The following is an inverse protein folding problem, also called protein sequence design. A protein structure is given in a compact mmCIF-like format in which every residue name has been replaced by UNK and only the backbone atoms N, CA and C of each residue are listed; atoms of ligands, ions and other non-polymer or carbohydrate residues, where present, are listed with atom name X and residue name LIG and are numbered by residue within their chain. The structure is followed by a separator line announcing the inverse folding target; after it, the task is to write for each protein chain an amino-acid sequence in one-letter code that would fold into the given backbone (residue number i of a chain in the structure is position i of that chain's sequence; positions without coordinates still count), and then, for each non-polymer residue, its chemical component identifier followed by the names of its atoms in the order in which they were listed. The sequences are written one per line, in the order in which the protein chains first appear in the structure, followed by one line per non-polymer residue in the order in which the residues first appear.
data_IF_658930320555
#
_entry.id   IF_658930320555
#
_cell.length_a   1.000
_cell.length_b   1.000
_cell.length_c   1.000
_cell.angle_alpha   90.00
_cell.angle_beta   90.00
_cell.angle_gamma   90.00
#
_symmetry.space_group_name_H-M   'P 1'
#
loop_
_entity.id
_entity.type
_entity.pdbx_description
1 polymer ?
#
# COMPACT_ATOMS: atom_id res chain seq x y z
N UNK A 1 -10.18 23.85 -23.81
CA UNK A 1 -10.75 22.48 -23.86
C UNK A 1 -10.70 21.76 -25.03
N UNK A 2 -9.84 20.75 -25.05
CA UNK A 2 -9.64 19.24 -25.75
C UNK A 2 -10.07 18.10 -24.97
N UNK A 3 -10.98 17.39 -26.16
CA UNK A 3 -11.78 16.04 -25.79
C UNK A 3 -11.22 15.32 -24.94
N UNK A 4 -12.15 14.89 -23.87
CA UNK A 4 -12.03 14.01 -22.80
C UNK A 4 -11.96 13.02 -23.79
N UNK A 5 -11.04 11.84 -23.48
CA UNK A 5 -11.61 10.15 -24.35
C UNK A 5 -11.89 9.28 -23.52
N UNK A 6 -13.01 8.80 -23.60
CA UNK A 6 -13.80 7.64 -23.09
C UNK A 6 -13.17 6.42 -23.34
N UNK A 7 -11.94 5.93 -23.00
CA UNK A 7 -11.82 4.27 -23.32
C UNK A 7 -11.87 3.15 -22.25
N UNK A 8 -13.29 2.41 -22.91
CA UNK A 8 -14.15 1.40 -21.87
C UNK A 8 -13.29 0.14 -22.60
N UNK A 9 -12.73 -0.50 -21.88
CA UNK A 9 -12.22 -1.87 -21.94
C UNK A 9 -12.95 -3.07 -21.86
N UNK A 10 -13.54 -3.34 -23.13
CA UNK A 10 -14.28 -4.52 -23.86
C UNK A 10 -13.27 -5.98 -23.75
N UNK A 11 -13.97 -6.21 -22.51
CA UNK A 11 -13.86 -7.52 -22.13
C UNK A 11 -15.52 -7.95 -20.96
N UNK A 12 -16.43 -8.71 -21.37
CA UNK A 12 -17.30 -8.70 -20.14
C UNK A 12 -17.30 -10.13 -20.10
N UNK A 13 -17.02 -10.25 -19.46
CA UNK A 13 -17.62 -11.21 -17.83
C UNK A 13 -17.16 -11.32 -16.79
N UNK A 14 -16.16 -10.35 -16.52
CA UNK A 14 -16.23 -10.08 -14.79
C UNK A 14 -16.22 -8.71 -14.58
N UNK A 15 -16.86 -7.59 -14.52
CA UNK A 15 -16.95 -6.33 -14.31
C UNK A 15 -16.81 -5.36 -12.95
N UNK A 16 -15.22 -5.02 -12.70
CA UNK A 16 -14.75 -4.27 -11.52
C UNK A 16 -14.39 -2.80 -12.67
N UNK A 17 -15.38 -2.25 -12.65
CA UNK A 17 -15.11 -1.39 -13.86
C UNK A 17 -14.24 -0.36 -13.46
N UNK A 18 -12.96 -0.16 -14.12
CA UNK A 18 -11.84 0.76 -13.42
C UNK A 18 -11.98 1.99 -14.26
N UNK A 19 -12.22 2.93 -13.78
CA UNK A 19 -12.22 4.79 -14.55
C UNK A 19 -11.12 5.47 -14.53
N UNK A 20 -10.03 5.21 -15.41
CA UNK A 20 -8.52 5.91 -15.00
C UNK A 20 -8.50 6.68 -15.82
N UNK A 21 -8.49 8.36 -16.06
CA UNK A 21 -7.60 9.47 -17.08
C UNK A 21 -6.38 9.43 -16.76
N UNK A 22 -5.91 9.09 -18.28
CA UNK A 22 -4.56 9.53 -17.91
C UNK A 22 -4.24 10.71 -19.06
N UNK A 23 -3.28 11.86 -18.57
CA UNK A 23 -2.26 12.49 -19.33
C UNK A 23 -1.29 11.86 -19.98
N UNK A 24 -1.03 12.19 -21.67
CA UNK A 24 0.20 11.67 -22.03
C UNK A 24 1.19 11.82 -21.94
N UNK A 25 1.78 12.81 -21.05
CA UNK A 25 2.83 12.50 -20.65
C UNK A 25 3.76 11.40 -19.23
N UNK A 26 2.97 10.50 -18.92
CA UNK A 26 3.26 9.42 -18.12
C UNK A 26 4.44 8.22 -18.58
N UNK A 27 4.82 8.21 -19.68
CA UNK A 27 5.78 7.15 -20.24
C UNK A 27 7.72 7.54 -19.35
N UNK A 28 7.39 9.06 -19.71
CA UNK A 28 9.08 9.31 -18.77
C UNK A 28 9.19 9.60 -17.57
N UNK A 29 7.94 9.60 -16.88
CA UNK A 29 7.36 9.77 -15.67
C UNK A 29 7.56 8.11 -14.66
N UNK A 30 6.87 7.39 -15.37
CA UNK A 30 6.87 5.90 -14.89
C UNK A 30 8.19 4.84 -15.24
N UNK A 31 9.27 5.86 -16.32
CA UNK A 31 10.56 5.07 -16.44
C UNK A 31 11.73 5.52 -15.58
N UNK A 32 11.87 6.68 -14.69
CA UNK A 32 11.99 7.49 -13.70
C UNK A 32 12.47 6.29 -12.40
N UNK A 33 11.54 5.70 -11.74
CA UNK A 33 11.89 5.25 -10.58
C UNK A 33 12.08 3.94 -10.93
N UNK A 34 12.23 3.30 -12.44
CA UNK A 34 12.52 1.96 -12.64
C UNK A 34 13.75 2.44 -13.05
N UNK A 35 14.30 2.54 -13.63
CA UNK A 35 15.89 3.06 -13.85
C UNK A 35 16.85 3.43 -12.47
N UNK A 36 16.58 4.06 -11.32
CA UNK A 36 16.81 4.54 -10.44
C UNK A 36 16.99 3.68 -9.10
N UNK A 37 15.87 2.45 -9.18
CA UNK A 37 15.95 1.51 -8.44
C UNK A 37 16.53 0.35 -9.04
N UNK A 38 15.98 -0.12 -9.85
CA UNK A 38 16.66 -1.28 -10.41
C UNK A 38 17.99 -1.37 -11.81
N UNK A 39 19.00 -1.85 -11.35
CA UNK A 39 19.63 -1.30 -12.27
C UNK A 39 19.64 -2.02 -13.85
N UNK A 40 19.98 -1.25 -14.47
CA UNK A 40 20.30 -1.41 -15.85
C UNK A 40 20.41 -3.09 -16.95
N UNK A 41 21.25 -3.62 -16.41
CA UNK A 41 21.60 -4.87 -16.49
C UNK A 41 20.59 -6.21 -15.96
N UNK A 42 19.91 -5.61 -14.82
CA UNK A 42 18.81 -6.26 -14.38
C UNK A 42 17.61 -5.93 -15.19
N UNK A 43 17.52 -5.14 -15.81
CA UNK A 43 15.99 -4.84 -16.94
C UNK A 43 16.54 -6.10 -17.70
N UNK A 44 17.58 -6.05 -18.23
CA UNK A 44 18.49 -6.49 -19.79
C UNK A 44 18.10 -7.63 -19.37
N UNK A 45 18.67 -8.56 -18.05
CA UNK A 45 18.55 -9.51 -17.95
C UNK A 45 16.77 -10.21 -17.56
N UNK A 46 16.30 -9.63 -17.42
CA UNK A 46 14.62 -9.74 -16.53
C UNK A 46 13.84 -9.74 -17.86
N UNK A 47 13.83 -8.81 -18.81
CA UNK A 47 12.85 -8.60 -19.76
C UNK A 47 11.92 -10.18 -20.06
N UNK A 48 13.06 -11.08 -21.01
CA UNK A 48 12.67 -12.54 -21.02
C UNK A 48 11.64 -13.14 -20.04
N UNK A 49 12.51 -13.10 -18.77
CA UNK A 49 12.11 -14.55 -17.67
C UNK A 49 10.56 -13.67 -17.42
N UNK A 50 10.21 -12.09 -17.04
CA UNK A 50 8.93 -11.55 -16.77
C UNK A 50 7.63 -11.72 -18.04
N UNK A 51 8.31 -11.74 -19.16
CA UNK A 51 7.37 -11.86 -20.07
C UNK A 51 6.59 -13.80 -20.51
N UNK A 52 7.84 -14.51 -19.79
CA UNK A 52 7.24 -15.62 -19.81
C UNK A 52 6.52 -16.42 -18.37
N UNK A 53 6.71 -15.55 -17.41
CA UNK A 53 6.32 -15.57 -16.14
C UNK A 53 4.86 -14.69 -16.00
N UNK A 54 4.75 -13.91 -17.08
CA UNK A 54 3.43 -13.05 -16.97
C UNK A 54 2.03 -13.84 -16.75
N UNK A 55 1.85 -15.21 -17.30
CA UNK A 55 0.98 -15.95 -17.51
C UNK A 55 0.49 -16.72 -15.89
N UNK A 56 1.88 -16.19 -15.35
CA UNK A 56 1.41 -16.66 -13.36
C UNK A 56 0.93 -15.57 -12.63
N UNK A 57 0.82 -14.02 -13.07
CA UNK A 57 -0.08 -13.24 -12.86
C UNK A 57 -1.20 -13.43 -12.42
N UNK A 58 -2.10 -13.07 -11.12
CA UNK A 58 -3.35 -13.90 -11.36
C UNK A 58 -4.51 -12.24 -11.94
N UNK A 59 -5.45 -12.68 -12.31
CA UNK A 59 -6.42 -12.09 -12.78
C UNK A 59 -6.84 -11.05 -10.98
N UNK A 60 -7.51 -9.82 -11.07
CA UNK A 60 -7.29 -9.10 -12.85
C UNK A 60 -5.86 -8.36 -12.92
N UNK A 61 -4.91 -8.37 -12.13
CA UNK A 61 -3.57 -8.02 -12.39
C UNK A 61 -2.70 -7.85 -13.44
N UNK A 62 -3.29 -9.30 -14.18
CA UNK A 62 -2.60 -9.42 -15.39
C UNK A 62 -3.08 -8.65 -16.45
N UNK A 63 -4.39 -8.37 -16.48
CA UNK A 63 -5.19 -7.94 -17.69
C UNK A 63 -4.79 -6.48 -16.95
N UNK A 64 -4.61 -5.71 -16.41
CA UNK A 64 -4.67 -4.07 -16.02
C UNK A 64 -2.69 -4.10 -16.34
N UNK A 65 -2.21 -4.29 -16.40
CA UNK A 65 -0.75 -4.60 -16.19
C UNK A 65 -0.30 -4.71 -17.75
N UNK A 66 -1.12 -4.94 -18.68
CA UNK A 66 -1.21 -5.54 -20.01
C UNK A 66 -1.72 -4.46 -20.97
N UNK A 67 -3.02 -3.32 -20.16
CA UNK A 67 -3.63 -2.64 -20.34
C UNK A 67 -2.85 -1.27 -20.39
N UNK A 68 -2.24 -1.28 -19.38
CA UNK A 68 -1.47 -0.21 -19.29
C UNK A 68 0.23 -0.35 -19.98
N UNK A 69 0.45 -1.34 -19.86
CA UNK A 69 1.85 -1.05 -20.81
C UNK A 69 1.37 -0.94 -22.50
N UNK A 70 -0.07 -1.52 -23.16
CA UNK A 70 -0.75 -1.11 -23.85
C UNK A 70 -0.58 0.81 -24.22
N UNK A 71 -1.23 1.20 -23.43
CA UNK A 71 -1.37 2.77 -23.25
C UNK A 71 -0.11 3.68 -23.04
N UNK A 72 1.07 2.84 -22.52
CA UNK A 72 2.61 4.07 -21.78
C UNK A 72 3.13 3.81 -22.94
N UNK A 73 3.25 2.49 -24.27
CA UNK A 73 4.18 2.27 -24.75
C UNK A 73 5.58 2.02 -24.07
N UNK A 74 5.39 1.22 -23.40
CA UNK A 74 6.03 0.63 -22.78
C UNK A 74 6.32 -0.28 -22.86
N UNK A 75 7.44 -1.59 -22.50
CA UNK A 75 7.31 -2.95 -22.26
C UNK A 75 6.54 -3.61 -21.26
N UNK A 76 6.38 -4.61 -20.96
CA UNK A 76 4.94 -5.57 -20.42
C UNK A 76 6.08 -5.58 -19.23
N UNK A 77 7.23 -6.19 -19.84
CA UNK A 77 8.20 -6.21 -18.54
C UNK A 77 8.54 -4.80 -17.74
N UNK A 78 8.23 -3.67 -18.15
CA UNK A 78 8.72 -2.67 -17.51
C UNK A 78 7.84 -2.18 -16.61
N UNK A 79 6.29 -2.69 -16.48
CA UNK A 79 5.54 -2.64 -15.87
C UNK A 79 5.56 -3.48 -14.68
N UNK A 80 6.03 -4.83 -15.36
CA UNK A 80 5.62 -5.57 -14.15
C UNK A 80 6.88 -5.56 -13.08
N UNK A 81 8.05 -4.91 -13.44
CA UNK A 81 9.03 -4.75 -12.90
C UNK A 81 8.58 -3.23 -11.91
N UNK A 82 8.24 -2.56 -12.48
CA UNK A 82 7.56 -1.24 -11.50
C UNK A 82 7.14 -1.78 -10.40
N UNK A 83 5.97 -2.37 -10.88
CA UNK A 83 5.17 -2.91 -10.14
C UNK A 83 5.88 -3.84 -8.76
N UNK A 84 6.89 -4.21 -8.94
CA UNK A 84 7.26 -5.22 -8.27
C UNK A 84 8.75 -4.08 -7.20
N UNK A 85 8.80 -2.98 -7.91
CA UNK A 85 9.61 -2.25 -7.47
C UNK A 85 9.07 -1.65 -5.83
N UNK A 86 7.59 -1.13 -6.61
CA UNK A 86 7.09 -0.58 -5.43
C UNK A 86 6.93 -1.44 -3.98
N UNK A 87 7.29 -2.81 -3.98
CA UNK A 87 7.38 -3.95 -2.81
C UNK A 87 7.87 -3.29 -2.19
N UNK A 88 9.56 -2.91 -2.33
CA UNK A 88 10.70 -3.60 -1.52
C UNK A 88 11.61 -1.89 -1.09
N UNK A 89 11.09 -0.89 -1.05
CA UNK A 89 11.73 0.88 -1.47
C UNK A 89 10.59 1.63 -0.43
N UNK A 90 9.50 0.95 -0.23
CA UNK A 90 8.86 2.16 1.21
C UNK A 90 8.88 2.19 2.34
N UNK A 91 9.42 4.02 2.70
CA UNK A 91 9.56 3.68 4.03
C UNK A 91 8.12 4.54 4.48
N UNK A 92 7.53 4.55 5.85
CA UNK A 92 6.24 4.61 5.91
C UNK A 92 6.46 5.36 7.79
N UNK A 93 4.91 5.81 8.11
CA UNK A 93 4.16 5.89 9.19
C UNK A 93 2.98 5.75 8.87
N UNK A 94 2.12 4.95 9.92
CA UNK A 94 0.66 4.53 10.12
C UNK A 94 0.70 5.03 11.35
N UNK A 95 -0.51 5.38 11.41
CA UNK A 95 -1.12 5.61 13.02
C UNK A 95 -2.41 5.14 12.71
N UNK A 96 -3.10 4.78 13.97
CA UNK A 96 -4.83 4.43 14.07
C UNK A 96 -4.84 4.61 15.48
N UNK A 97 -5.55 5.45 15.45
CA UNK A 97 -6.44 5.63 17.06
C UNK A 97 -7.62 6.14 17.41
N UNK A 98 -7.78 5.72 19.07
CA UNK A 98 -9.57 5.89 19.10
C UNK A 98 -9.50 6.87 20.00
N UNK A 99 -10.37 7.79 19.67
CA UNK A 99 -10.59 8.86 20.74
C UNK A 99 -11.77 8.28 22.16
N UNK A 100 -12.25 9.30 23.08
CA UNK A 100 -13.31 8.37 24.31
C UNK A 100 -14.47 8.14 23.92
N UNK A 101 -15.48 8.44 22.72
CA UNK A 101 -16.72 8.32 22.30
C UNK A 101 -16.15 6.80 21.42
N UNK A 102 -15.51 5.99 20.99
CA UNK A 102 -14.89 5.29 20.50
C UNK A 102 -14.57 5.47 18.91
N UNK A 103 -14.85 6.45 18.49
CA UNK A 103 -14.03 6.63 17.26
C UNK A 103 -13.02 6.29 16.77
N UNK A 104 -12.53 5.83 15.84
CA UNK A 104 -11.41 5.59 15.05
C UNK A 104 -10.90 6.02 14.01
N UNK A 105 -9.75 6.39 14.12
CA UNK A 105 -9.10 7.47 13.37
C UNK A 105 -7.74 6.37 12.86
N UNK A 106 -7.45 6.84 11.53
CA UNK A 106 -6.34 6.23 10.63
C UNK A 106 -5.80 7.12 9.80
N UNK A 107 -4.47 7.19 10.11
CA UNK A 107 -3.62 7.81 9.08
C UNK A 107 -2.09 7.68 8.62
N UNK A 108 -1.53 8.29 7.66
CA UNK A 108 -0.66 7.73 7.49
C UNK A 108 0.56 8.56 5.92
N UNK A 109 1.85 8.13 6.08
CA UNK A 109 2.42 9.05 5.59
C UNK A 109 3.36 7.64 4.81
N UNK A 110 3.39 8.14 3.40
CA UNK A 110 4.42 7.42 2.42
C UNK A 110 5.39 7.55 1.78
N UNK A 111 6.42 7.71 2.44
CA UNK A 111 7.99 7.89 1.86
C UNK A 111 8.69 7.00 0.80
N UNK A 112 8.89 7.93 -0.47
CA UNK A 112 9.64 7.07 -1.36
C UNK A 112 10.80 8.82 -1.94
N UNK A 113 11.97 8.02 -1.45
CA UNK A 113 13.46 8.69 -2.88
C UNK A 113 12.88 9.43 -3.68
N UNK A 114 12.02 9.62 -4.02
CA UNK A 114 11.05 10.05 -5.63
C UNK A 114 10.56 11.39 -5.91
N UNK A 115 10.97 12.08 -6.06
CA UNK A 115 9.90 12.97 -5.86
C UNK A 115 8.90 13.14 -7.21
N UNK A 116 9.18 12.58 -8.59
CA UNK A 116 8.31 12.09 -9.31
C UNK A 116 6.96 11.67 -9.02
N UNK A 117 6.92 10.92 -8.06
CA UNK A 117 6.18 10.05 -7.18
C UNK A 117 4.65 10.87 -6.73
N UNK A 118 5.08 12.20 -6.86
CA UNK A 118 4.06 13.44 -6.20
C UNK A 118 3.15 13.24 -7.28
N UNK A 119 3.45 13.68 -8.43
CA UNK A 119 2.53 13.87 -9.87
C UNK A 119 2.09 12.38 -10.15
N UNK A 120 2.74 11.84 -10.02
CA UNK A 120 1.97 9.95 -10.15
C UNK A 120 1.07 9.69 -9.31
N UNK A 121 0.66 10.60 -7.87
CA UNK A 121 -0.31 9.89 -6.98
C UNK A 121 -1.65 10.11 -7.06
N UNK A 122 -2.77 9.29 -6.89
CA UNK A 122 -4.07 9.31 -7.37
C UNK A 122 -4.57 8.60 -6.39
N UNK A 123 -5.76 9.30 -5.96
CA UNK A 123 -6.62 8.73 -5.31
C UNK A 123 -7.98 7.88 -6.52
N UNK A 124 -7.88 6.94 -6.05
CA UNK A 124 -8.64 5.72 -7.11
C UNK A 124 -9.95 5.19 -6.55
N UNK A 125 -11.44 5.24 -7.02
CA UNK A 125 -12.49 4.76 -6.77
C UNK A 125 -12.69 3.53 -7.25
N UNK A 126 -12.73 2.53 -6.72
CA UNK A 126 -13.29 1.16 -7.60
C UNK A 126 -14.13 0.65 -6.93
N UNK A 127 -15.10 0.40 -8.65
CA UNK A 127 -16.65 0.61 -8.57
C UNK A 127 -16.99 -0.81 -9.09
N UNK A 128 -18.16 -1.45 -8.43
CA UNK A 128 -18.61 -2.62 -8.17
C UNK A 128 -20.24 -2.10 -8.56
N UNK A 129 -20.87 -2.64 -9.87
CA UNK A 129 -22.48 -2.26 -10.27
C UNK A 129 -22.64 -1.03 -9.81
N UNK A 130 -21.92 0.09 -10.36
CA UNK A 130 -21.86 1.28 -10.27
C UNK A 130 -21.83 1.95 -8.83
N UNK A 131 -21.76 1.26 -7.95
CA UNK A 131 -21.67 1.49 -6.17
C UNK A 131 -20.06 1.42 -5.93
N UNK A 132 -19.69 2.35 -5.32
CA UNK A 132 -18.33 2.64 -4.62
C UNK A 132 -17.81 1.22 -3.68
N UNK A 133 -17.02 0.51 -4.16
CA UNK A 133 -16.94 -0.91 -3.16
C UNK A 133 -15.70 -0.28 -2.54
N UNK A 134 -14.96 0.16 -2.83
CA UNK A 134 -13.84 0.65 -2.13
C UNK A 134 -12.99 2.22 -2.69
N UNK A 135 -12.31 2.84 -2.29
CA UNK A 135 -11.04 3.56 -2.28
C UNK A 135 -9.62 3.29 -1.74
N UNK A 136 -8.57 3.75 -2.95
CA UNK A 136 -7.34 3.74 -2.80
C UNK A 136 -6.53 4.85 -3.03
N UNK A 137 -5.59 4.85 -2.53
CA UNK A 137 -4.39 6.06 -3.05
C UNK A 137 -3.02 4.96 -3.63
N UNK A 138 -2.80 5.33 -4.98
CA UNK A 138 -2.04 4.57 -5.54
C UNK A 138 -0.86 5.42 -6.39
N UNK A 139 -0.54 5.24 -7.39
CA UNK A 139 0.69 5.36 -8.22
C UNK A 139 -0.10 5.19 -9.79
N UNK A 140 -0.04 6.33 -10.47
CA UNK A 140 -0.25 5.79 -11.92
C UNK A 140 0.38 4.51 -12.37
N UNK A 141 0.36 3.78 -13.31
CA UNK A 141 1.00 3.09 -13.25
C UNK A 141 1.12 1.54 -12.34
N UNK A 142 0.54 1.63 -11.10
CA UNK A 142 0.84 0.61 -10.20
C UNK A 142 -0.27 0.01 -10.42
N UNK A 143 -0.99 -0.85 -9.92
CA UNK A 143 -2.06 -1.84 -9.70
C UNK A 143 -2.42 -2.58 -8.26
N UNK A 144 -1.10 -1.99 -7.40
CA UNK A 144 -1.47 -2.95 -6.03
C UNK A 144 -2.26 -1.22 -5.44
N UNK A 145 -2.09 -1.55 -3.92
CA UNK A 145 -2.87 -1.03 -2.83
C UNK A 145 -2.11 -0.72 -1.32
N UNK A 146 -1.15 0.37 -1.31
CA UNK A 146 -1.05 0.28 0.14
C UNK A 146 -1.52 1.18 1.08
N UNK A 147 -2.07 1.98 0.28
CA UNK A 147 -3.57 2.89 1.38
C UNK A 147 -4.88 2.59 0.57
N UNK A 148 -5.88 2.18 1.53
CA UNK A 148 -7.14 2.39 1.08
C UNK A 148 -8.21 2.02 2.17
N UNK A 149 -9.42 2.72 1.71
CA UNK A 149 -10.42 2.36 2.52
C UNK A 149 -11.82 1.66 1.93
N UNK A 150 -12.30 0.87 2.68
CA UNK A 150 -13.57 0.05 2.36
C UNK A 150 -15.24 0.49 3.44
N UNK A 151 -15.62 1.62 2.52
CA UNK A 151 -16.89 2.30 2.89
C UNK A 151 -17.66 1.71 4.73
N UNK A 152 -17.72 2.14 5.46
CA UNK A 152 -18.46 1.61 6.57
C UNK A 152 -17.98 -0.19 7.05
N UNK A 153 -16.90 -0.22 6.46
CA UNK A 153 -15.93 -1.78 7.05
C UNK A 153 -14.51 -1.23 7.94
N UNK A 154 -13.69 -0.90 6.92
CA UNK A 154 -12.38 -0.62 7.46
C UNK A 154 -11.61 0.16 6.51
N UNK A 155 -10.29 0.62 7.03
CA UNK A 155 -9.10 0.93 6.03
C UNK A 155 -7.88 0.17 6.71
N UNK A 156 -6.79 0.15 5.96
CA UNK A 156 -5.27 -0.25 5.70
C UNK A 156 -4.82 0.37 4.90
N UNK A 157 -3.66 0.45 5.99
CA UNK A 157 -2.27 0.76 5.07
C UNK A 157 -0.98 0.04 5.58
N UNK A 158 0.16 -0.23 4.76
CA UNK A 158 1.03 -1.06 4.73
C UNK A 158 2.16 -0.44 4.98
N UNK A 159 3.62 -0.94 5.69
CA UNK A 159 4.57 -0.31 6.06
C UNK A 159 5.28 -1.15 5.49
N UNK A 160 6.81 -0.90 4.67
CA UNK A 160 7.31 -1.88 4.90
C UNK A 160 8.16 -2.92 5.59
N UNK A 161 8.28 -3.93 6.29
CA UNK A 161 8.92 -4.59 6.97
C UNK A 161 10.63 -5.07 6.62
N UNK A 162 11.67 -5.29 7.31
CA UNK A 162 12.87 -6.44 6.98
C UNK A 162 13.94 -5.01 6.11
N UNK A 163 15.29 -5.32 6.43
CA UNK A 163 15.91 -4.56 5.28
C UNK A 163 16.37 -5.26 3.79
N UNK A 164 15.17 -5.80 3.48
CA UNK A 164 15.28 -6.64 1.72
C UNK A 164 15.69 -5.50 0.89
N UNK A 165 16.95 -5.45 1.19
CA UNK A 165 17.95 -4.98 -0.28
C UNK A 165 17.51 -4.97 -1.15
N UNK A 166 17.26 -4.25 -2.69
CA UNK A 166 16.77 -4.86 -4.03
C UNK A 166 17.48 -5.67 -4.30
N UNK A 167 18.87 -6.52 -3.82
CA UNK A 167 19.44 -7.40 -4.15
C UNK A 167 18.67 -8.95 -3.96
N UNK A 168 18.01 -8.47 -2.41
CA UNK A 168 16.88 -10.02 -2.52
C UNK A 168 16.02 -10.08 -3.25
N UNK A 169 16.12 -9.28 -4.44
CA UNK A 169 14.39 -9.03 -5.18
C UNK A 169 14.22 -10.52 -5.79
N UNK A 170 15.62 -11.35 -6.05
CA UNK A 170 14.82 -12.67 -6.78
C UNK A 170 14.04 -13.39 -5.78
N UNK A 171 14.13 -13.57 -4.62
CA UNK A 171 13.46 -14.13 -3.74
C UNK A 171 11.73 -13.69 -3.39
N UNK A 172 11.44 -12.36 -3.84
CA UNK A 172 10.53 -12.11 -3.75
C UNK A 172 9.82 -12.36 -5.22
N UNK A 173 10.38 -12.09 -6.23
CA UNK A 173 10.11 -12.50 -7.54
C UNK A 173 9.61 -14.32 -7.50
N UNK A 174 11.03 -15.29 -6.98
CA UNK A 174 10.22 -16.76 -6.62
C UNK A 174 8.83 -16.75 -5.99
N UNK A 175 9.00 -16.20 -5.00
CA UNK A 175 7.94 -16.33 -3.99
C UNK A 175 6.82 -16.12 -4.84
N UNK A 176 6.74 -15.05 -5.52
CA UNK A 176 5.56 -14.57 -6.17
C UNK A 176 4.47 -15.82 -7.49
N UNK A 177 5.94 -15.80 -8.24
CA UNK A 177 5.64 -16.75 -9.52
C UNK A 177 5.80 -18.23 -9.38
N UNK A 178 6.88 -18.96 -8.69
CA UNK A 178 6.96 -20.19 -7.85
C UNK A 178 6.14 -21.14 -6.63
N UNK A 179 5.93 -19.94 -5.73
CA UNK A 179 5.01 -20.59 -4.55
C UNK A 179 3.96 -19.95 -4.66
N UNK A 180 3.74 -18.67 -5.45
CA UNK A 180 2.13 -18.61 -5.37
C UNK A 180 1.43 -17.45 -4.73
N UNK A 181 2.36 -16.80 -3.71
CA UNK A 181 2.62 -16.09 -2.61
C UNK A 181 1.99 -14.22 -3.51
N UNK A 182 1.09 -13.75 -2.96
CA UNK A 182 0.68 -12.36 -2.92
C UNK A 182 1.69 -11.24 -2.88
N UNK A 183 1.64 -10.73 -3.73
CA UNK A 183 2.42 -9.51 -3.26
C UNK A 183 1.96 -8.40 -2.11
N UNK A 184 2.40 -7.57 -1.32
CA UNK A 184 1.82 -7.02 -0.39
C UNK A 184 0.42 -6.06 -0.28
N UNK A 185 1.33 -5.68 -0.92
CA UNK A 185 0.30 -4.42 -1.86
C UNK A 185 -1.19 -4.66 -2.53
N UNK A 186 -1.06 -5.98 -3.07
CA UNK A 186 -2.01 -6.86 -3.77
C UNK A 186 -3.00 -7.57 -3.28
N UNK A 187 -2.58 -7.65 -1.93
CA UNK A 187 -3.55 -8.80 -0.89
C UNK A 187 -4.26 -7.61 -0.18
N UNK A 188 -3.65 -5.68 -0.09
CA UNK A 188 -4.42 -4.82 0.65
C UNK A 188 -5.63 -4.54 -0.78
N UNK A 189 -5.60 -4.79 -1.75
CA UNK A 189 -6.33 -4.41 -2.44
C UNK A 189 -7.34 -5.74 -2.48
N UNK A 190 -7.10 -6.47 -2.41
CA UNK A 190 -7.87 -7.82 -2.64
C UNK A 190 -8.84 -7.96 -0.69
N UNK A 191 -8.48 -7.91 -0.19
CA UNK A 191 -8.72 -7.13 1.23
C UNK A 191 -9.98 -6.22 1.33
N UNK A 192 -9.87 -5.26 0.22
CA UNK A 192 -10.32 -3.77 0.34
C UNK A 192 -12.16 -4.52 -0.15
N UNK A 193 -11.29 -5.25 -1.62
CA UNK A 193 -12.79 -5.75 -2.47
C UNK A 193 -13.58 -6.91 -2.11
N UNK A 194 -12.90 -7.76 -1.01
CA UNK A 194 -13.37 -9.14 -0.98
C UNK A 194 -13.82 -9.02 0.63
N UNK A 195 -13.20 -8.27 2.12
CA UNK A 195 -13.42 -8.36 2.79
C UNK A 195 -14.93 -7.97 3.30
N UNK A 196 -15.79 -8.48 4.27
CA UNK A 196 -16.97 -8.44 4.59
C UNK A 196 -16.68 -6.60 6.01
N UNK A 197 -15.88 -7.26 6.87
CA UNK A 197 -15.92 -6.21 7.74
C UNK A 197 -14.49 -6.16 8.42
N UNK A 198 -14.26 -5.68 9.77
CA UNK A 198 -12.63 -5.29 9.81
C UNK A 198 -12.41 -6.88 10.59
N UNK A 199 -13.05 -7.41 11.15
CA UNK A 199 -12.47 -9.05 11.43
C UNK A 199 -11.47 -10.01 10.08
N UNK A 200 -12.74 -9.65 9.11
CA UNK A 200 -12.25 -10.84 8.35
C UNK A 200 -10.68 -10.09 7.43
N UNK A 201 -10.81 -8.80 7.33
CA UNK A 201 -9.66 -8.36 6.90
C UNK A 201 -7.87 -8.43 7.76
N UNK A 202 -8.74 -7.88 9.04
CA UNK A 202 -7.57 -8.59 9.55
C UNK A 202 -7.10 -10.24 9.49
N UNK A 203 -7.92 -11.11 9.55
CA UNK A 203 -7.75 -12.46 9.28
C UNK A 203 -7.10 -12.88 7.88
N UNK A 204 -7.67 -12.15 6.62
CA UNK A 204 -6.73 -12.39 5.31
C UNK A 204 -5.92 -11.72 5.39
N UNK A 205 -5.46 -10.86 5.96
CA UNK A 205 -3.96 -9.50 6.41
C UNK A 205 -3.02 -10.43 7.41
N UNK A 206 -3.67 -11.30 8.08
CA UNK A 206 -2.71 -12.11 8.65
C UNK A 206 -1.92 -13.86 8.38
N UNK A 207 -3.48 -14.43 7.74
CA UNK A 207 -2.98 -15.38 7.27
C UNK A 207 -2.65 -15.74 5.99
N UNK A 208 -2.86 -15.01 5.13
CA UNK A 208 -2.63 -15.14 2.89
C UNK A 208 -0.94 -15.28 3.19
N UNK A 209 -0.86 -15.72 2.44
CA UNK A 209 0.94 -15.83 2.17
C UNK A 209 0.91 -14.91 1.59
N UNK A 210 2.06 -14.07 1.86
CA UNK A 210 2.93 -12.82 1.00
C UNK A 210 4.70 -12.88 0.39
N UNK A 211 4.72 -12.41 -0.52
CA UNK A 211 6.04 -12.10 -0.52
C UNK A 211 7.28 -11.34 -0.10
N UNK A 212 7.00 -10.66 0.79
CA UNK A 212 7.81 -10.26 1.69
C UNK A 212 7.25 -10.02 3.18
N UNK A 213 8.62 -9.45 3.80
CA UNK A 213 7.33 -8.70 5.45
C UNK A 213 6.83 -7.34 5.32
N UNK A 214 6.18 -6.74 6.23
CA UNK A 214 4.87 -6.15 5.76
C UNK A 214 4.30 -5.76 7.36
N UNK A 215 3.95 -4.44 7.94
CA UNK A 215 3.11 -4.01 8.63
C UNK A 215 1.45 -4.02 7.98
N UNK A 216 0.77 -4.67 8.75
CA UNK A 216 -0.30 -3.91 8.13
C UNK A 216 -1.59 -3.25 9.08
N UNK A 217 -1.65 -2.05 9.41
CA UNK A 217 -1.85 -1.17 9.79
C UNK A 217 -3.87 -1.33 9.73
N UNK A 218 -4.43 -1.56 10.32
CA UNK A 218 -6.43 -1.58 10.43
C UNK A 218 -6.76 -0.82 11.47
N UNK A 219 -8.15 -0.26 10.81
CA UNK A 219 -8.68 0.43 11.67
C UNK A 219 -10.41 0.58 11.09
N UNK A 220 -10.98 -0.49 11.74
CA UNK A 220 -12.09 -0.70 11.69
C UNK A 220 -12.94 0.49 12.11
N UNK A 221 -14.66 0.54 12.28
CA UNK A 221 -15.78 1.18 12.31
C UNK A 221 -16.55 1.23 14.01
N UNK A 222 -16.12 0.41 14.86
CA UNK A 222 -16.25 0.19 16.03
C UNK A 222 -15.42 0.45 16.44
N UNK A 223 -15.63 1.17 18.27
CA UNK A 223 -14.54 1.06 19.57
C UNK A 223 -13.50 -0.58 19.71
N UNK A 224 -12.44 -0.14 19.68
CA UNK A 224 -11.52 -1.34 20.33
C UNK A 224 -11.33 -1.96 18.23
N UNK A 225 -11.89 -1.67 17.00
CA UNK A 225 -11.16 -2.43 16.15
C UNK A 225 -10.22 -0.83 15.82
N UNK A 226 -8.78 -1.69 16.20
CA UNK A 226 -7.26 -0.90 15.58
C UNK A 226 -6.61 -2.12 15.89
N UNK A 227 -5.89 -1.91 15.17
CA UNK A 227 -4.00 -3.22 14.91
C UNK A 227 -3.62 -3.14 14.50
N UNK A 228 -2.05 -3.42 14.62
CA UNK A 228 -1.00 -3.59 13.54
C UNK A 228 -0.38 -4.82 13.50
N UNK A 229 -0.47 -5.55 12.56
CA UNK A 229 -0.62 -6.56 12.04
C UNK A 229 1.28 -6.98 11.44
N UNK A 230 2.12 -7.22 12.47
CA UNK A 230 3.83 -7.75 12.23
C UNK A 230 3.68 -9.30 11.26
N UNK A 231 4.00 -8.71 10.09
CA UNK A 231 3.68 -9.94 9.22
C UNK A 231 5.52 -10.60 8.37
N UNK A 232 5.40 -11.52 8.83
CA UNK A 232 6.11 -12.35 7.84
C UNK A 232 6.02 -13.50 6.35
N UNK A 233 6.42 -13.31 5.72
CA UNK A 233 5.45 -14.06 4.46
C UNK A 233 4.62 -15.18 5.05
N UNK A 234 5.03 -16.48 5.85
CA UNK A 234 4.15 -17.31 6.25
C UNK A 234 3.04 -16.64 7.00
N UNK A 235 2.95 -15.66 7.83
CA UNK A 235 2.20 -15.54 9.13
C UNK A 235 2.24 -14.14 9.90
N UNK A 236 1.69 -14.07 10.65
CA UNK A 236 1.96 -13.17 11.77
C UNK A 236 2.97 -13.22 12.76
N UNK A 237 4.03 -12.47 12.90
CA UNK A 237 5.20 -12.36 14.02
C UNK A 237 4.68 -11.78 15.34
N UNK A 238 3.35 -11.08 15.05
CA UNK A 238 2.88 -10.18 16.38
C UNK A 238 1.49 -9.67 15.69
N UNK A 239 0.39 -9.17 16.68
CA UNK A 239 -1.15 -8.61 16.17
C UNK A 239 -0.98 -7.92 17.65
N UNK A 240 -0.82 -6.58 17.20
CA UNK A 240 -1.16 -5.93 17.93
C UNK A 240 -2.21 -4.53 18.11
N UNK A 241 -3.39 -4.97 18.72
CA UNK A 241 -4.43 -4.69 18.75
C UNK A 241 -4.67 -3.05 19.68
N UNK A 242 -5.65 -2.56 19.51
CA UNK A 242 -5.87 -1.34 20.37
C UNK A 242 -6.16 -1.80 21.72
N UNK A 243 -5.76 -1.21 22.80
CA UNK A 243 -6.02 -1.40 24.18
C UNK A 243 -6.58 0.01 24.79
N UNK A 244 -7.41 0.87 24.72
CA UNK A 244 -7.92 1.81 25.20
C UNK A 244 -8.48 1.62 26.57
N UNK A 245 -9.10 0.57 27.54
CA UNK A 245 -8.87 0.42 28.65
C UNK A 245 -7.60 0.03 29.86
N UNK A 246 -6.24 0.02 28.74
CA UNK A 246 -5.45 -0.30 29.68
C UNK A 246 -4.19 1.53 28.99
N UNK A 247 -4.75 2.55 28.78
CA UNK A 247 -4.56 3.70 28.00
C UNK A 247 -3.74 3.32 26.09
N UNK A 248 -3.81 2.58 26.37
CA UNK A 248 -3.46 2.54 24.87
C UNK A 248 -4.35 2.70 23.55
N UNK A 249 -4.50 3.73 23.51
CA UNK A 249 -5.59 4.24 22.55
C UNK A 249 -5.49 4.60 21.11
N UNK A 250 -4.04 4.40 21.30
CA UNK A 250 -3.27 4.27 19.43
C UNK A 250 -1.98 3.44 19.46
N UNK A 251 -2.10 2.99 17.63
CA UNK A 251 -0.50 2.36 17.77
C UNK A 251 0.04 3.55 16.75
N UNK A 252 1.54 3.33 16.96
CA UNK A 252 2.31 4.17 15.69
C UNK A 252 3.26 3.10 15.08
N UNK A 253 3.12 2.78 13.61
CA UNK A 253 3.77 1.67 13.21
C UNK A 253 4.87 2.83 12.09
N UNK A 254 5.89 2.10 11.92
CA UNK A 254 7.05 2.71 11.11
C UNK A 254 7.15 2.01 10.36
N UNK A 255 8.46 1.28 10.38
CA UNK A 255 9.17 0.05 9.49
C UNK A 255 10.14 -0.61 10.43
N UNK A 256 9.91 -0.69 11.62
CA UNK A 256 10.60 -1.75 12.73
C UNK A 256 10.09 -2.36 14.21
N UNK A 257 9.95 -3.48 14.28
CA UNK A 257 9.01 -3.87 15.10
C UNK A 257 8.76 -3.31 16.87
N UNK A 258 8.07 -3.78 16.75
CA UNK A 258 7.44 -2.52 17.94
C UNK A 258 8.08 -2.67 19.33
N UNK A 259 8.48 -4.25 19.57
CA UNK A 259 8.99 -4.75 20.70
C UNK A 259 10.60 -4.63 20.89
N UNK A 260 11.02 -4.15 19.49
CA UNK A 260 12.54 -3.76 19.69
C UNK A 260 12.80 -2.31 19.65
N UNK A 261 14.32 -2.28 19.62
CA UNK A 261 14.62 -0.59 20.15
C UNK A 261 14.59 0.00 18.49
N UNK A 262 14.12 1.15 18.42
CA UNK A 262 14.71 1.62 16.80
C UNK A 262 15.62 3.05 16.74
N UNK A 263 16.75 2.99 15.79
CA UNK A 263 16.88 4.16 15.56
C UNK A 263 16.50 5.53 14.86
N UNK A 264 15.24 4.85 14.07
CA UNK A 264 14.30 5.78 13.73
C UNK A 264 13.49 6.55 14.48
N UNK A 265 13.89 8.24 14.73
CA UNK A 265 12.76 9.02 15.51
C UNK A 265 11.73 8.78 15.40
N UNK A 266 11.29 8.54 14.12
CA UNK A 266 9.99 8.83 13.63
C UNK A 266 8.79 8.47 14.36
N UNK A 267 8.93 6.98 14.60
CA UNK A 267 7.61 6.26 15.91
C UNK A 267 7.68 7.00 16.91
N UNK A 268 8.74 7.73 17.50
CA UNK A 268 9.08 8.56 19.28
C UNK A 268 8.13 9.56 18.93
N UNK A 269 8.42 10.25 17.71
CA UNK A 269 8.21 11.58 17.21
C UNK A 269 6.78 11.47 17.09
N UNK A 270 5.90 10.61 16.66
CA UNK A 270 4.41 10.20 16.39
C UNK A 270 3.97 10.48 17.53
N UNK A 271 4.39 9.46 18.59
CA UNK A 271 3.87 8.90 19.85
C UNK A 271 3.96 10.06 20.95
N UNK A 272 5.01 11.12 20.81
CA UNK A 272 5.34 12.48 21.52
C UNK A 272 4.18 13.10 20.98
N UNK A 273 3.63 13.59 20.03
CA UNK A 273 2.78 14.07 19.45
C UNK A 273 1.69 14.08 19.69
N UNK A 274 1.13 12.72 19.89
CA UNK A 274 -0.05 11.97 20.22
C UNK A 274 -0.18 12.23 21.81
N UNK A 275 0.64 11.31 22.27
CA UNK A 275 0.96 11.81 23.91
C UNK A 275 0.52 13.37 24.62
N UNK A 276 0.99 14.10 23.60
CA UNK A 276 0.61 15.91 23.77
C UNK A 276 -0.71 16.51 23.28
N UNK A 277 -1.45 15.92 22.21
CA UNK A 277 -2.73 16.40 22.18
C UNK A 277 -3.55 15.27 23.23
N UNK A 278 -3.19 13.78 23.29
CA UNK A 278 -4.19 13.09 24.66
C UNK A 278 -5.30 13.11 23.78
N UNK A 279 -6.18 11.60 24.13
CA UNK A 279 -7.24 10.88 23.84
C UNK A 279 -8.23 11.86 23.63
N UNK A 280 -8.58 12.68 24.09
CA UNK A 280 -9.99 14.04 24.17
C UNK A 280 -9.90 14.54 22.96
N UNK A 281 -8.67 14.78 22.36
CA UNK A 281 -8.47 15.67 21.30
C UNK A 281 -7.70 15.23 20.29
N UNK A 282 -8.19 13.44 19.86
CA UNK A 282 -7.93 13.31 18.87
C UNK A 282 -8.84 13.22 17.91
N UNK A 283 -8.75 13.54 16.74
CA UNK A 283 -9.98 14.06 15.39
C UNK A 283 -8.54 13.81 14.18
N UNK A 284 -9.13 14.31 13.00
CA UNK A 284 -8.50 14.19 11.89
C UNK A 284 -7.48 15.32 11.78
N UNK A 285 -7.79 16.51 12.23
CA UNK A 285 -6.52 17.26 12.09
C UNK A 285 -5.16 17.02 13.06
N UNK A 286 -5.66 16.79 14.32
CA UNK A 286 -4.45 16.28 15.52
C UNK A 286 -3.71 15.64 14.86
N UNK A 287 -4.51 14.27 14.18
CA UNK A 287 -3.90 13.08 13.65
C UNK A 287 -2.41 13.23 12.70
N UNK A 288 -3.36 14.21 11.37
CA UNK A 288 -2.39 14.75 10.39
C UNK A 288 -1.25 15.47 11.17
N UNK A 289 -1.45 16.75 12.07
CA UNK A 289 -0.41 17.34 12.55
C UNK A 289 0.56 15.98 13.53
N UNK A 290 -0.04 15.01 14.27
CA UNK A 290 0.91 14.29 14.29
C UNK A 290 1.80 13.79 13.62
N UNK A 291 1.25 13.21 12.36
CA UNK A 291 1.90 12.47 11.07
C UNK A 291 2.88 13.28 10.76
N UNK A 292 2.77 14.99 10.87
CA UNK A 292 3.65 15.79 9.74
C UNK A 292 5.04 16.42 10.98
N UNK A 293 4.38 16.26 12.36
CA UNK A 293 5.39 16.80 12.98
C UNK A 293 7.19 15.47 13.00
N UNK A 294 6.85 14.26 12.47
CA UNK A 294 8.17 13.54 11.91
C UNK A 294 8.82 14.41 10.61
N UNK A 295 8.50 15.32 10.11
CA UNK A 295 9.18 15.50 9.08
C UNK A 295 10.14 16.59 9.11
N UNK A 296 10.87 16.84 10.12
CA UNK A 296 11.66 17.76 10.92
C UNK A 296 12.79 16.50 10.54
N UNK A 297 12.80 15.22 10.34
CA UNK A 297 13.33 14.20 10.73
C UNK A 297 14.34 13.52 9.12
N UNK A 298 13.02 13.56 8.12
CA UNK A 298 13.90 13.73 7.11
C UNK A 298 12.97 13.72 5.41
N UNK A 299 13.23 13.58 4.69
CA UNK A 299 12.94 13.83 2.84
C UNK A 299 11.20 13.94 2.74
N UNK A 300 10.92 14.71 2.41
CA UNK A 300 9.50 14.88 1.70
C UNK A 300 8.61 13.83 1.99
N UNK A 301 7.27 14.85 2.39
CA UNK A 301 6.34 13.98 3.32
C UNK A 301 4.79 13.98 2.03
N UNK A 302 3.95 12.77 1.67
CA UNK A 302 2.72 13.06 0.95
C UNK A 302 1.68 12.25 1.10
#
# INVERSE_FOLDING_TARGET
MRPISHYTSADRDSTQDIVLCFCFNCVYCCYLPVSSTVPKWVHQALAPVVVALEKYIPPPYAGEIRGMASLFGGSLSDIVILNFAYEISAFCTSIVAQDKNGSVYHGRNLDYPHPVLRNLTVNVVFLKNGEVAYRGTSFAGYVGLWTGQSPHKFTVSGDQRGSDHWWNWWKNFVSAFLLGRTPVSWLVRETLAEAENFQDAVMRLSKIPIITGVYYIVGGVRAGEGVVITRDRKGPADIWPLDPVNGGWYRVETNYDHWLPSRDPRRYAASKALNATGQDHINMDTLYQASTDQSKYHIAHF
#
